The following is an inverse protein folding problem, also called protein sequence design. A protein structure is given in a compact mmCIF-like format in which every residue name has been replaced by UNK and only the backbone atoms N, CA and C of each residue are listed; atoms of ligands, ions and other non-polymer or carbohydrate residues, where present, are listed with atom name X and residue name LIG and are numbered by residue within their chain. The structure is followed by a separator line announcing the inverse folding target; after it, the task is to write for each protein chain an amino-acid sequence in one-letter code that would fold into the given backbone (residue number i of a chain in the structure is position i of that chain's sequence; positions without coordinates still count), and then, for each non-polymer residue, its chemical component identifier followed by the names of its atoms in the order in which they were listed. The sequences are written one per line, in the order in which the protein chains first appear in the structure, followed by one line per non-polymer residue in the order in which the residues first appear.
data_IF_493899089213
#
_entry.id   IF_493899089213
#
_cell.length_a   1.000
_cell.length_b   1.000
_cell.length_c   1.000
_cell.angle_alpha   90.00
_cell.angle_beta   90.00
_cell.angle_gamma   90.00
#
_symmetry.space_group_name_H-M   'P 1'
#
loop_
_entity.id
_entity.type
_entity.pdbx_description
1 polymer ?
#
# COMPACT_ATOMS: atom_id res chain seq x y z
N UNK A 1 -23.10 21.55 19.24
CA UNK A 1 -21.41 21.74 19.06
C UNK A 1 -20.95 22.66 19.10
N UNK A 2 -20.46 23.13 19.93
CA UNK A 2 -19.39 24.64 20.02
C UNK A 2 -18.16 24.81 19.75
N UNK A 3 -17.41 23.67 19.21
CA UNK A 3 -16.43 23.75 18.67
C UNK A 3 -16.09 24.24 16.79
N UNK A 4 -16.76 24.64 16.49
CA UNK A 4 -17.40 25.35 15.03
C UNK A 4 -17.15 26.80 15.01
N UNK A 5 -17.54 27.65 16.55
CA UNK A 5 -16.85 28.50 16.61
C UNK A 5 -16.01 29.44 17.20
N UNK A 6 -15.11 28.26 16.94
CA UNK A 6 -13.80 29.13 17.32
C UNK A 6 -13.26 29.60 15.79
N UNK A 7 -12.24 30.57 15.96
CA UNK A 7 -11.90 31.21 14.77
C UNK A 7 -10.99 29.45 13.79
N UNK A 8 -11.13 29.43 12.98
CA UNK A 8 -10.29 28.49 11.71
C UNK A 8 -8.77 28.52 12.23
N UNK A 9 -7.96 28.89 12.42
CA UNK A 9 -6.82 29.08 12.99
C UNK A 9 -6.83 28.26 14.24
N UNK A 10 -7.97 28.58 15.39
CA UNK A 10 -7.37 28.21 16.48
C UNK A 10 -8.08 26.14 16.24
N UNK A 11 -9.29 26.37 15.34
CA UNK A 11 -9.29 24.89 15.16
C UNK A 11 -8.62 24.25 14.57
N UNK A 12 -7.77 24.78 13.06
CA UNK A 12 -6.46 23.86 12.34
C UNK A 12 -5.44 23.17 13.89
N UNK A 13 -4.63 24.62 14.61
CA UNK A 13 -3.91 23.83 15.74
C UNK A 13 -4.69 23.00 16.10
N UNK A 14 -5.84 23.15 16.68
CA UNK A 14 -6.22 21.63 17.49
C UNK A 14 -6.15 20.74 16.59
N UNK A 15 -6.59 20.47 15.44
CA UNK A 15 -6.50 19.49 14.69
C UNK A 15 -5.49 18.51 14.28
N UNK A 16 -4.58 19.53 14.84
CA UNK A 16 -3.13 19.25 14.21
C UNK A 16 -2.57 18.25 15.38
N UNK A 17 -2.63 18.13 16.67
CA UNK A 17 -2.59 17.65 17.99
C UNK A 17 -3.39 16.31 17.67
N UNK A 18 -4.25 15.60 17.44
CA UNK A 18 -5.06 14.51 17.07
C UNK A 18 -4.31 13.58 16.39
N UNK A 19 -4.76 12.06 16.52
CA UNK A 19 -4.47 11.40 15.69
C UNK A 19 -5.17 11.23 14.58
N UNK A 20 -4.49 10.35 13.73
CA UNK A 20 -5.74 10.12 12.30
C UNK A 20 -6.70 9.56 12.33
N UNK A 21 -6.74 8.64 13.49
CA UNK A 21 -8.45 7.98 13.54
C UNK A 21 -9.38 8.90 14.08
N UNK A 22 -9.04 9.76 15.43
CA UNK A 22 -9.94 10.71 15.41
C UNK A 22 -10.25 11.51 14.64
N UNK A 23 -9.35 11.80 13.76
CA UNK A 23 -9.17 13.12 12.25
C UNK A 23 -10.10 12.25 11.64
N UNK A 24 -9.96 11.29 11.00
CA UNK A 24 -11.00 10.90 10.15
C UNK A 24 -12.54 10.65 10.79
N UNK A 25 -12.44 10.05 11.67
CA UNK A 25 -14.30 10.58 12.53
C UNK A 25 -14.49 11.82 12.74
N UNK A 26 -13.67 13.00 12.88
CA UNK A 26 -14.28 13.89 12.97
C UNK A 26 -14.51 14.70 11.91
N UNK A 27 -13.96 14.04 10.53
CA UNK A 27 -14.15 14.53 9.25
C UNK A 27 -15.92 13.94 8.52
N UNK A 28 -15.73 12.80 9.15
CA UNK A 28 -17.26 11.95 8.71
C UNK A 28 -18.12 12.81 9.27
N UNK A 29 -18.14 13.21 10.67
CA UNK A 29 -18.53 14.32 11.56
C UNK A 29 -19.33 15.18 10.70
N UNK A 30 -18.23 15.65 10.02
CA UNK A 30 -18.00 17.10 9.60
C UNK A 30 -17.85 17.49 8.50
N UNK A 31 -17.87 17.62 7.16
CA UNK A 31 -17.38 18.16 5.95
C UNK A 31 -16.30 19.11 6.09
N UNK A 32 -16.95 19.97 6.66
CA UNK A 32 -15.87 21.35 7.12
C UNK A 32 -14.70 21.28 7.93
N UNK A 33 -15.07 20.00 8.94
CA UNK A 33 -13.47 20.24 9.46
C UNK A 33 -12.71 19.29 8.50
N UNK A 34 -13.26 18.28 7.31
CA UNK A 34 -12.36 17.66 6.32
C UNK A 34 -11.41 18.66 5.58
N UNK A 35 -12.01 19.83 5.54
CA UNK A 35 -11.35 20.80 4.60
C UNK A 35 -10.18 21.37 5.19
N UNK A 36 -10.29 21.27 6.86
CA UNK A 36 -9.45 22.42 7.54
C UNK A 36 -8.38 21.11 7.98
N UNK A 37 -8.25 19.94 7.85
CA UNK A 37 -7.34 18.61 8.22
C UNK A 37 -5.95 18.74 7.56
N UNK A 38 -4.56 19.54 7.96
CA UNK A 38 -3.84 19.54 7.90
C UNK A 38 -2.69 18.58 7.81
N UNK A 39 -2.65 17.76 6.61
CA UNK A 39 -1.77 16.00 6.94
C UNK A 39 -1.05 15.62 5.95
N UNK A 40 -1.39 15.89 4.81
CA UNK A 40 -0.23 15.88 3.47
C UNK A 40 0.31 16.43 3.77
N UNK A 41 1.65 15.89 2.70
CA UNK A 41 3.19 16.28 2.36
C UNK A 41 4.26 16.38 3.04
N UNK A 42 4.16 15.77 4.39
CA UNK A 42 5.10 15.68 5.16
C UNK A 42 5.89 14.32 4.97
N UNK A 43 7.09 14.10 4.74
CA UNK A 43 7.68 12.90 4.88
C UNK A 43 7.51 11.76 6.07
N UNK A 44 7.11 12.21 7.04
CA UNK A 44 6.93 11.53 7.84
C UNK A 44 5.54 11.20 8.09
N UNK A 45 4.53 11.69 7.38
CA UNK A 45 3.26 10.84 6.90
C UNK A 45 3.08 9.96 5.32
N UNK A 46 2.91 8.52 5.52
CA UNK A 46 2.78 8.11 5.03
C UNK A 46 1.57 7.15 4.88
N UNK A 47 0.61 6.65 3.80
CA UNK A 47 -0.28 5.94 3.64
C UNK A 47 0.10 4.42 2.64
N UNK A 48 -0.14 3.12 2.94
CA UNK A 48 0.57 2.08 2.50
C UNK A 48 -0.80 1.27 2.79
N UNK A 49 -0.58 0.56 1.58
CA UNK A 49 -1.72 -0.79 1.44
C UNK A 49 -0.73 -2.04 1.16
N UNK A 50 -1.58 -2.74 2.22
CA UNK A 50 -0.87 -4.45 2.53
C UNK A 50 -1.69 -5.27 2.85
N UNK A 51 -1.52 -6.11 3.83
CA UNK A 51 -2.82 -6.99 4.52
C UNK A 51 -3.58 -5.73 5.26
N UNK A 52 -3.38 -4.93 5.88
CA UNK A 52 -3.76 -3.64 5.86
C UNK A 52 -3.96 -2.61 5.38
N UNK A 53 -4.75 -1.11 5.62
CA UNK A 53 -4.35 -0.48 5.48
C UNK A 53 -3.73 0.69 6.70
N UNK A 54 -2.52 0.87 6.07
CA UNK A 54 -1.51 1.46 6.83
C UNK A 54 -1.78 2.88 6.83
N UNK A 55 -1.42 3.87 8.15
CA UNK A 55 -1.46 5.30 8.01
C UNK A 55 -0.30 5.01 9.18
N UNK A 56 0.94 6.00 8.89
CA UNK A 56 2.13 6.02 9.33
C UNK A 56 2.58 7.60 10.01
N UNK A 57 2.34 7.67 10.88
CA UNK A 57 2.62 9.19 11.39
C UNK A 57 4.15 8.92 12.13
N UNK A 58 5.40 9.46 11.67
CA UNK A 58 6.93 9.29 12.73
C UNK A 58 6.66 8.19 13.04
N UNK A 59 6.96 7.36 14.48
CA UNK A 59 6.89 6.33 14.43
C UNK A 59 5.94 4.87 14.84
N UNK A 60 4.87 6.02 14.84
CA UNK A 60 3.20 5.55 15.10
C UNK A 60 2.67 4.72 13.41
N UNK A 61 2.27 3.69 13.63
CA UNK A 61 1.09 2.70 12.73
C UNK A 61 0.30 2.81 13.25
N UNK A 62 -0.92 2.90 12.27
CA UNK A 62 -2.36 2.72 12.57
C UNK A 62 -2.50 1.74 11.43
N UNK A 63 -2.67 0.52 11.76
CA UNK A 63 -3.17 -0.84 10.75
C UNK A 63 -4.57 -0.77 10.68
N UNK A 64 -5.21 -0.74 9.89
CA UNK A 64 -6.53 -0.34 9.82
C UNK A 64 -7.47 -1.67 8.97
N UNK A 65 -7.93 -2.58 9.54
CA UNK A 65 -8.81 -3.72 9.02
C UNK A 65 -9.57 -3.31 7.89
N UNK A 66 -9.16 -4.28 6.86
CA UNK A 66 -9.82 -4.22 5.61
C UNK A 66 -11.06 -5.43 5.69
N UNK A 67 -12.02 -5.41 6.02
CA UNK A 67 -13.41 -6.37 6.29
C UNK A 67 -13.51 -6.78 5.09
N UNK A 68 -14.02 -7.98 5.05
CA UNK A 68 -14.63 -8.36 3.58
C UNK A 68 -16.45 -8.19 3.50
N UNK A 69 -16.93 -7.47 4.03
CA UNK A 69 -18.14 -7.40 4.19
C UNK A 69 -18.11 -5.79 5.03
N UNK A 70 -19.72 -4.93 4.15
CA UNK A 70 -19.48 -3.57 5.07
C UNK A 70 -19.69 -3.66 6.37
N UNK A 71 -19.05 -3.20 7.39
CA UNK A 71 -19.24 -3.29 8.38
C UNK A 71 -19.06 -1.53 9.58
N UNK A 72 -19.94 -1.56 10.03
CA UNK A 72 -20.47 -0.17 10.93
C UNK A 72 -19.25 0.63 11.93
N UNK A 73 -18.08 -0.50 12.18
CA UNK A 73 -17.26 -0.27 12.80
C UNK A 73 -16.28 -1.06 12.07
N UNK A 74 -14.60 -0.04 12.03
CA UNK A 74 -13.63 -0.55 11.48
C UNK A 74 -12.72 -0.90 12.55
N UNK A 75 -12.02 -1.82 12.50
CA UNK A 75 -10.82 -1.89 13.74
C UNK A 75 -9.47 -1.06 13.28
N UNK A 76 -8.76 -0.76 13.82
CA UNK A 76 -7.12 -0.21 13.78
C UNK A 76 -6.71 -0.60 14.81
N UNK A 77 -5.94 -1.07 14.84
CA UNK A 77 -4.08 -1.37 15.66
C UNK A 77 -2.95 -0.50 15.39
N UNK A 78 -2.93 -0.01 16.95
CA UNK A 78 -1.60 1.18 16.95
C UNK A 78 -0.83 0.26 17.11
N UNK A 79 0.72 0.54 16.46
CA UNK A 79 1.91 -0.18 16.57
C UNK A 79 2.64 0.90 16.82
N UNK A 80 3.64 0.87 17.15
CA UNK A 80 4.99 1.45 17.71
C UNK A 80 6.58 0.75 16.89
N UNK A 81 7.32 1.39 16.81
CA UNK A 81 8.37 0.92 15.87
C UNK A 81 8.39 -0.48 15.55
N UNK A 82 6.70 -0.41 14.70
CA UNK A 82 6.70 -2.11 14.15
C UNK A 82 6.55 -3.02 15.55
N UNK A 83 6.61 -2.60 16.26
CA UNK A 83 6.51 -3.54 17.56
C UNK A 83 5.51 -4.54 17.72
N UNK A 84 5.13 -5.61 17.31
CA UNK A 84 4.06 -6.56 17.99
C UNK A 84 3.87 -6.89 19.73
N UNK A 85 3.01 -6.70 20.26
CA UNK A 85 1.70 -7.28 20.15
C UNK A 85 1.13 -5.55 20.09
N UNK A 86 0.06 -5.24 19.25
CA UNK A 86 -0.48 -3.78 19.37
C UNK A 86 -0.48 -2.98 20.57
N UNK A 87 -0.58 -1.95 21.05
CA UNK A 87 -0.48 -1.34 22.03
C UNK A 87 -1.84 -0.64 22.13
N UNK A 88 -2.65 -0.47 21.46
CA UNK A 88 -4.20 0.25 21.67
C UNK A 88 -4.28 -0.12 20.16
N UNK A 89 -5.96 -0.28 20.15
CA UNK A 89 -6.90 -0.92 19.69
C UNK A 89 -8.32 0.65 19.00
N UNK A 90 -8.49 1.13 18.02
CA UNK A 90 -9.41 2.43 17.91
C UNK A 90 -10.47 1.66 16.94
N UNK A 91 -11.13 2.91 16.66
CA UNK A 91 -12.32 2.66 16.00
C UNK A 91 -12.55 3.02 14.61
N UNK A 92 -12.84 3.36 13.33
CA UNK A 92 -13.49 3.97 12.58
C UNK A 92 -15.11 3.74 11.75
N UNK A 93 -15.61 5.03 12.54
CA UNK A 93 -17.24 5.04 12.27
C UNK A 93 -17.26 5.02 10.49
N UNK A 94 -17.32 3.86 9.97
CA UNK A 94 -17.73 3.74 8.64
C UNK A 94 -18.65 2.40 8.45
N UNK A 95 -19.29 2.53 6.91
CA UNK A 95 -20.60 1.82 6.82
C UNK A 95 -20.88 1.59 5.49
N UNK A 96 -19.35 1.67 4.52
CA UNK A 96 -19.48 1.59 2.59
C UNK A 96 -18.44 0.19 3.10
N UNK A 97 -18.06 0.36 2.26
CA UNK A 97 -17.03 -0.92 1.90
C UNK A 97 -15.57 -0.21 1.72
N UNK A 98 -14.58 -1.13 2.32
CA UNK A 98 -12.96 -0.04 3.06
C UNK A 98 -12.77 0.55 2.06
N UNK A 99 -12.73 -0.11 0.30
CA UNK A 99 -11.89 0.17 -0.98
C UNK A 99 -13.04 1.95 -0.96
N UNK A 100 -14.00 2.32 -0.63
CA UNK A 100 -14.18 3.42 -0.44
C UNK A 100 -13.66 4.31 0.89
N UNK A 101 -13.35 3.68 1.98
CA UNK A 101 -12.31 4.58 3.09
C UNK A 101 -11.02 4.71 2.77
N UNK A 102 -10.65 4.08 1.95
CA UNK A 102 -8.92 3.89 1.08
C UNK A 102 -9.57 5.65 0.72
N UNK A 103 -10.23 5.66 -0.65
CA UNK A 103 -10.54 6.59 -1.13
C UNK A 103 -10.45 7.94 -0.42
N UNK A 104 -11.90 7.94 0.93
CA UNK A 104 -11.94 8.69 1.73
C UNK A 104 -10.53 9.68 2.94
N UNK A 105 -10.27 8.49 2.78
CA UNK A 105 -8.71 8.52 3.60
C UNK A 105 -7.80 9.60 2.62
N UNK A 106 -7.48 9.04 1.71
CA UNK A 106 -6.56 9.94 0.21
C UNK A 106 -7.30 11.21 -0.03
N UNK A 107 -8.44 10.94 0.45
CA UNK A 107 -8.96 12.79 -0.22
C UNK A 107 -8.98 13.47 1.40
N UNK A 108 -9.07 13.11 2.13
CA UNK A 108 -9.44 14.18 3.58
C UNK A 108 -7.67 14.22 4.11
N UNK A 109 -7.05 13.38 4.01
CA UNK A 109 -4.94 13.76 3.88
C UNK A 109 -4.52 14.51 3.32
N UNK A 110 -5.64 14.95 1.57
CA UNK A 110 -4.92 14.73 0.06
C UNK A 110 -3.04 14.59 0.17
N UNK A 111 -3.43 12.98 0.50
CA UNK A 111 -1.97 12.40 -0.02
C UNK A 111 -1.74 11.13 -1.10
N UNK A 112 -1.24 11.18 -2.22
CA UNK A 112 -0.84 9.71 -2.48
C UNK A 112 -0.60 8.70 -1.52
N UNK A 113 -1.19 7.53 -2.03
CA UNK A 113 -0.36 6.41 -1.66
C UNK A 113 0.82 5.77 -1.69
N UNK A 114 1.63 5.61 -0.31
CA UNK A 114 2.77 5.80 -0.65
C UNK A 114 3.12 4.31 -1.09
N UNK A 115 2.73 3.29 -0.58
CA UNK A 115 2.93 1.84 -1.11
C UNK A 115 2.12 0.95 -1.45
N UNK A 116 2.01 -0.12 -2.59
CA UNK A 116 0.86 -0.76 -2.87
C UNK A 116 2.13 -1.84 -2.68
N UNK A 117 1.80 -3.21 -1.75
CA UNK A 117 2.03 -4.43 -1.87
C UNK A 117 1.41 -5.48 -1.66
N UNK A 118 1.66 -6.13 -2.67
CA UNK A 118 0.45 -7.46 -2.72
C UNK A 118 1.01 -8.79 -2.36
N UNK A 119 1.85 -8.26 -2.15
CA UNK A 119 3.00 -10.39 -1.55
C UNK A 119 1.80 -10.32 -0.25
N UNK A 120 1.32 -9.26 0.77
CA UNK A 120 1.12 -9.74 1.63
C UNK A 120 -0.51 -9.79 1.59
N UNK A 121 -0.88 -9.42 0.38
CA UNK A 121 -2.82 -9.27 0.21
C UNK A 121 -3.38 -10.00 -0.21
N UNK A 122 -4.48 -10.96 0.22
CA UNK A 122 -4.99 -11.55 -1.04
C UNK A 122 -5.73 -10.99 -2.00
N UNK A 123 -5.23 -12.17 -3.11
CA UNK A 123 -5.75 -11.40 -4.22
C UNK A 123 -7.08 -10.47 -4.23
N UNK A 124 -8.11 -10.77 -3.99
CA UNK A 124 -9.36 -10.34 -4.46
C UNK A 124 -9.64 -8.90 -3.83
N UNK A 125 -8.94 -8.74 -2.59
CA UNK A 125 -8.77 -7.35 -1.95
C UNK A 125 -8.06 -6.59 -2.93
N UNK A 126 -6.74 -7.40 -3.52
CA UNK A 126 -5.78 -6.57 -4.34
C UNK A 126 -6.67 -5.74 -5.41
N UNK A 127 -7.13 -7.07 -5.81
CA UNK A 127 -8.05 -6.65 -7.75
C UNK A 127 -9.06 -5.78 -6.85
N UNK A 128 -10.19 -5.81 -5.68
CA UNK A 128 -11.21 -4.58 -5.40
C UNK A 128 -10.28 -3.22 -4.91
N UNK A 129 -9.23 -3.35 -4.59
CA UNK A 129 -7.95 -1.79 -4.19
C UNK A 129 -7.76 -1.08 -5.80
N UNK A 130 -6.99 -2.10 -6.57
CA UNK A 130 -6.72 -1.77 -8.09
C UNK A 130 -7.98 -0.93 -8.85
N UNK A 131 -9.19 -1.64 -9.29
CA UNK A 131 -10.30 -1.37 -9.19
C UNK A 131 -11.13 0.05 -9.37
N UNK A 132 -10.64 0.44 -7.82
CA UNK A 132 -10.88 1.57 -7.44
C UNK A 132 -10.19 2.83 -7.24
N UNK A 133 -8.67 2.45 -7.39
CA UNK A 133 -7.89 3.35 -7.51
C UNK A 133 -7.94 3.83 -8.72
N UNK A 134 -7.84 2.76 -10.22
CA UNK A 134 -7.99 2.93 -11.27
C UNK A 134 -8.97 4.59 -11.63
N UNK A 135 -10.40 3.84 -11.34
CA UNK A 135 -11.58 4.59 -10.91
C UNK A 135 -11.76 6.46 -10.44
N UNK A 136 -11.02 6.42 -9.67
CA UNK A 136 -11.01 7.61 -8.96
C UNK A 136 -9.34 7.87 -9.06
N UNK A 137 -8.54 7.82 -10.24
CA UNK A 137 -6.74 8.09 -10.23
C UNK A 137 -6.52 8.79 -9.28
N UNK A 138 -6.25 7.65 -8.24
CA UNK A 138 -5.66 7.97 -7.22
C UNK A 138 -3.93 7.86 -7.05
N UNK A 139 -3.17 8.20 -7.10
CA UNK A 139 -1.69 8.48 -6.98
C UNK A 139 -1.02 7.97 -6.16
N UNK A 140 -0.28 6.82 -7.39
CA UNK A 140 0.10 6.02 -6.23
C UNK A 140 2.06 6.17 -6.75
N UNK A 141 2.67 5.88 -5.64
CA UNK A 141 4.23 6.40 -5.33
C UNK A 141 5.30 4.96 -5.90
N UNK A 142 4.58 4.31 -5.32
CA UNK A 142 5.18 2.89 -5.68
C UNK A 142 4.58 1.71 -5.17
N UNK A 143 4.27 1.00 -6.12
CA UNK A 143 3.73 -0.58 -6.29
C UNK A 143 4.38 -1.63 -6.78
N UNK A 144 4.14 -2.91 -5.88
CA UNK A 144 5.18 -4.07 -5.58
C UNK A 144 3.92 -5.22 -6.23
N UNK A 145 4.16 -5.53 -7.23
CA UNK A 145 3.19 -6.95 -7.76
C UNK A 145 3.99 -8.14 -7.62
N UNK A 146 2.95 -9.09 -7.31
CA UNK A 146 3.59 -10.58 -7.25
C UNK A 146 2.80 -11.38 -8.07
N UNK A 147 3.95 -12.31 -8.95
CA UNK A 147 3.26 -12.89 -9.60
C UNK A 147 2.39 -13.80 -10.23
N UNK A 148 1.98 -14.15 -9.37
CA UNK A 148 0.28 -14.80 -9.05
C UNK A 148 -0.59 -13.82 -10.06
N UNK A 149 -0.65 -12.40 -9.80
CA UNK A 149 -1.38 -11.75 -10.33
C UNK A 149 -1.41 -11.46 -12.11
N UNK A 150 -0.08 -11.65 -12.40
CA UNK A 150 -0.27 -11.70 -13.87
C UNK A 150 -0.86 -12.57 -14.74
N UNK A 151 -0.98 -13.64 -14.17
CA UNK A 151 -1.91 -14.65 -14.94
C UNK A 151 -3.48 -14.23 -15.39
N UNK A 152 -3.44 -13.51 -14.81
CA UNK A 152 -5.09 -12.40 -15.65
C UNK A 152 -4.80 -11.12 -16.32
N UNK A 153 -5.24 -11.53 -17.62
CA UNK A 153 -5.13 -10.78 -18.66
C UNK A 153 -6.15 -9.31 -17.80
N UNK A 154 -7.25 -9.61 -17.49
CA UNK A 154 -7.91 -8.65 -16.88
C UNK A 154 -7.13 -7.30 -16.00
N UNK A 155 -5.99 -7.82 -15.12
CA UNK A 155 -4.82 -7.16 -14.31
C UNK A 155 -3.75 -6.27 -15.27
N UNK A 156 -3.51 -6.81 -15.64
CA UNK A 156 -2.76 -6.01 -16.85
C UNK A 156 -3.29 -4.76 -17.32
N UNK A 157 -4.58 -4.61 -18.22
CA UNK A 157 -5.13 -3.60 -18.66
C UNK A 157 -5.59 -3.06 -17.36
N UNK A 158 -6.05 -2.79 -15.98
CA UNK A 158 -6.12 -2.09 -15.05
C UNK A 158 -5.08 -1.52 -14.64
N UNK A 159 -3.34 -2.54 -14.37
CA UNK A 159 -2.29 -1.77 -13.86
C UNK A 159 -1.97 -0.55 -15.18
N UNK A 160 -1.99 -0.81 -16.10
CA UNK A 160 -1.72 0.52 -17.14
C UNK A 160 -2.26 1.75 -16.93
N UNK A 161 -3.34 1.61 -16.81
CA UNK A 161 -4.49 2.77 -15.78
C UNK A 161 -4.35 3.51 -14.88
N UNK A 162 -3.12 2.33 -14.11
CA UNK A 162 -2.69 3.15 -12.68
C UNK A 162 -2.22 4.63 -12.79
N UNK A 163 -2.16 5.29 -12.10
CA UNK A 163 -0.85 6.60 -11.84
C UNK A 163 -0.11 6.46 -10.77
N UNK A 164 0.63 5.63 -11.35
CA UNK A 164 1.98 5.47 -10.37
C UNK A 164 3.17 6.24 -10.83
N UNK A 165 3.54 6.83 -10.08
CA UNK A 165 4.10 8.21 -10.17
C UNK A 165 5.93 8.03 -9.68
N UNK A 166 6.09 6.94 -9.39
CA UNK A 166 7.58 6.62 -8.97
C UNK A 166 8.46 5.34 -9.47
N UNK A 167 7.62 4.61 -9.15
CA UNK A 167 8.15 2.89 -9.07
C UNK A 167 7.02 1.73 -9.51
N UNK A 168 7.12 1.14 -10.15
CA UNK A 168 6.83 0.05 -10.12
C UNK A 168 7.09 -1.21 -10.35
N UNK A 169 7.42 -2.26 -9.50
CA UNK A 169 8.22 -3.21 -9.36
C UNK A 169 7.19 -4.63 -9.38
N UNK A 170 7.50 -5.74 -11.01
CA UNK A 170 7.25 -6.73 -10.79
C UNK A 170 8.15 -7.87 -10.58
N UNK A 171 7.87 -8.65 -9.43
CA UNK A 171 8.48 -10.22 -8.93
C UNK A 171 8.02 -10.80 -9.73
N UNK A 172 8.89 -11.65 -10.33
CA UNK A 172 8.73 -12.93 -11.73
C UNK A 172 9.64 -13.86 -10.13
N UNK A 173 8.48 -15.03 -9.60
CA UNK A 173 9.48 -16.50 -9.22
C UNK A 173 9.26 -16.68 -10.78
N UNK A 174 10.65 -17.47 -10.70
CA UNK A 174 11.57 -18.27 -11.88
C UNK A 174 11.35 -19.94 -10.88
N UNK A 175 10.41 -20.97 -11.37
CA UNK A 175 10.45 -22.26 -11.17
C UNK A 175 11.88 -22.43 -11.21
N UNK A 176 12.42 -23.42 -10.61
CA UNK A 176 13.91 -23.54 -10.31
C UNK A 176 14.43 -24.91 -11.63
N UNK A 177 13.43 -24.96 -12.46
CA UNK A 177 13.78 -25.69 -13.68
C UNK A 177 13.66 -24.83 -14.95
N UNK A 178 13.40 -23.71 -14.53
CA UNK A 178 13.63 -22.58 -15.46
C UNK A 178 15.10 -22.28 -15.43
N UNK A 179 15.77 -22.06 -14.33
CA UNK A 179 16.77 -21.62 -13.68
C UNK A 179 17.51 -22.82 -14.06
N UNK A 180 17.48 -24.11 -13.56
CA UNK A 180 18.49 -24.99 -14.25
C UNK A 180 18.73 -25.22 -15.70
N UNK A 181 17.59 -24.79 -16.95
CA UNK A 181 17.93 -24.78 -17.78
C UNK A 181 18.52 -23.40 -18.67
N UNK A 182 18.06 -22.57 -17.81
CA UNK A 182 19.29 -20.79 -18.07
C UNK A 182 20.67 -21.24 -17.26
N UNK A 183 20.95 -21.62 -16.92
CA UNK A 183 22.06 -22.00 -16.29
C UNK A 183 22.89 -22.73 -16.91
N UNK A 184 22.12 -24.12 -17.12
CA UNK A 184 22.42 -25.55 -18.37
C UNK A 184 23.07 -24.44 -19.13
N UNK A 185 22.19 -23.83 -20.10
CA UNK A 185 22.80 -22.83 -20.98
C UNK A 185 24.18 -21.71 -21.26
N UNK A 186 23.70 -21.25 -19.87
CA UNK A 186 25.48 -20.47 -19.45
C UNK A 186 26.43 -21.44 -19.31
N UNK A 187 26.39 -22.20 -18.37
CA UNK A 187 27.41 -23.11 -18.74
C UNK A 187 28.25 -24.01 -19.73
N UNK A 188 27.07 -24.24 -20.95
CA UNK A 188 27.61 -24.29 -22.57
C UNK A 188 28.46 -23.92 -22.91
N UNK A 189 27.44 -22.38 -23.00
CA UNK A 189 28.34 -21.38 -23.12
C UNK A 189 29.79 -20.95 -22.38
N UNK A 190 29.87 -20.82 -21.26
CA UNK A 190 31.21 -21.05 -20.31
C UNK A 190 32.00 -22.19 -20.53
N UNK A 191 31.74 -23.53 -20.92
CA UNK A 191 32.61 -24.56 -21.56
C UNK A 191 32.91 -24.49 -23.23
N UNK A 192 32.41 -23.93 -23.65
CA UNK A 192 33.15 -23.48 -24.92
C UNK A 192 34.26 -22.23 -24.92
N UNK A 193 34.33 -22.01 -23.64
CA UNK A 193 35.20 -20.86 -23.21
C UNK A 193 36.49 -20.65 -22.22
N UNK A 194 36.67 -22.31 -21.71
CA UNK A 194 37.29 -23.25 -21.55
C UNK A 194 37.75 -22.82 -19.68
N UNK A 195 36.88 -22.80 -18.72
CA UNK A 195 36.72 -22.07 -17.47
C UNK A 195 35.68 -23.57 -16.53
N UNK A 196 36.20 -24.76 -16.11
CA UNK A 196 35.76 -25.29 -15.56
C UNK A 196 36.06 -25.07 -13.66
N UNK A 197 34.73 -24.91 -13.27
CA UNK A 197 34.23 -25.12 -11.83
C UNK A 197 33.13 -25.40 -11.31
N UNK A 198 33.49 -26.57 -10.67
CA UNK A 198 32.46 -26.98 -10.00
C UNK A 198 31.22 -26.19 -8.97
N UNK A 199 29.69 -26.05 -9.26
CA UNK A 199 28.95 -25.78 -7.93
C UNK A 199 27.86 -26.79 -7.60
N UNK A 200 28.19 -27.73 -6.69
CA UNK A 200 26.88 -28.08 -6.20
C UNK A 200 26.12 -27.54 -5.27
N UNK A 201 24.71 -27.16 -5.46
CA UNK A 201 23.86 -27.65 -4.43
C UNK A 201 23.71 -26.48 -3.08
N UNK A 202 22.84 -25.74 -3.58
CA UNK A 202 21.78 -24.49 -2.78
C UNK A 202 20.58 -24.37 -3.00
N UNK A 203 19.58 -25.05 -2.96
CA UNK A 203 18.33 -24.59 -3.47
C UNK A 203 17.88 -23.32 -2.35
N UNK A 204 18.20 -22.14 -2.91
CA UNK A 204 17.57 -20.85 -3.04
C UNK A 204 16.62 -20.44 -4.07
N UNK A 205 15.42 -20.31 -3.59
CA UNK A 205 14.09 -19.44 -4.14
C UNK A 205 14.95 -17.83 -4.62
N UNK A 206 15.09 -18.04 -5.81
CA UNK A 206 15.69 -16.49 -5.98
C UNK A 206 14.68 -15.92 -7.29
N UNK A 207 13.91 -14.73 -6.47
CA UNK A 207 12.71 -13.90 -7.33
C UNK A 207 13.72 -13.15 -8.17
N UNK A 208 13.02 -13.11 -9.16
CA UNK A 208 14.01 -12.14 -10.43
C UNK A 208 12.87 -10.85 -9.80
N UNK A 209 13.72 -9.54 -9.41
CA UNK A 209 12.88 -8.66 -9.53
C UNK A 209 13.17 -7.58 -10.89
N UNK A 210 11.90 -7.60 -11.69
CA UNK A 210 11.92 -6.50 -12.67
C UNK A 210 11.57 -5.03 -11.96
N UNK A 211 12.63 -4.14 -12.10
CA UNK A 211 12.41 -2.84 -11.43
C UNK A 211 12.11 -1.80 -12.87
N UNK A 212 11.10 -1.51 -13.40
CA UNK A 212 10.42 -0.77 -14.13
C UNK A 212 10.39 0.82 -13.74
N UNK A 213 11.28 1.25 -13.77
CA UNK A 213 10.94 3.14 -13.58
C UNK A 213 10.46 3.32 -14.38
N UNK A 214 9.31 4.28 -14.13
CA UNK A 214 8.41 5.44 -14.36
C UNK A 214 9.17 6.46 -14.57
N UNK A 215 9.52 7.06 -15.92
CA UNK A 215 10.49 8.02 -16.24
C UNK A 215 9.08 8.98 -17.25
N UNK A 216 8.69 10.05 -16.21
CA UNK A 216 7.84 10.74 -16.80
C UNK A 216 8.32 12.21 -17.83
#
# INVERSE_FOLDING_TARGET
MKFLRFPMLVIRDVLKNLDPIALINLSLASKKIGHLIPLAGTHRFRVELEHFLIISINEKQYNIQLPKNVSNRITVMITIDNAWPAREWLHIYWNKKWTELLVYILRVFKCPLTTVNSKSMPNGKLIEAIQIMSAEQCEIKQMYIHQDLQKKKSLRNIIENLNITKRLIITRLIEVTEWERSFEQSLEESQFNGGMQRVVGWIRFFSQEIDLIVIN
#
